data_IF_948019770799
#
_entry.id   IF_948019770799
#
_cell.length_a   1.000
_cell.length_b   1.000
_cell.length_c   1.000
_cell.angle_alpha   90.00
_cell.angle_beta   90.00
_cell.angle_gamma   90.00
#
_symmetry.space_group_name_H-M   'P 1'
#
loop_
_entity.id
_entity.type
_entity.pdbx_description
1 polymer ?
#
# COMPACT_ATOMS: atom_id res chain seq x y z
N UNK A 1 -1.62 9.42 4.17
CA UNK A 1 -1.36 9.99 6.09
C UNK A 1 0.43 9.39 6.60
N UNK A 2 0.63 8.86 5.88
CA UNK A 2 2.48 8.79 6.62
C UNK A 2 3.14 10.15 5.88
N UNK A 3 2.63 10.43 4.92
CA UNK A 3 3.43 11.99 4.56
C UNK A 3 3.09 13.00 4.85
N UNK A 4 1.87 12.79 5.44
CA UNK A 4 1.21 13.64 6.66
C UNK A 4 1.97 14.46 7.34
N UNK A 5 2.69 13.19 7.90
CA UNK A 5 3.78 13.35 9.20
C UNK A 5 5.23 13.52 9.25
N UNK A 6 5.59 12.50 7.73
CA UNK A 6 6.56 12.77 7.66
C UNK A 6 7.46 14.39 7.20
N UNK A 7 6.59 14.51 6.33
CA UNK A 7 7.20 15.91 5.36
C UNK A 7 6.70 17.20 6.99
N UNK A 8 6.12 17.62 8.02
CA UNK A 8 6.05 18.51 8.49
C UNK A 8 7.11 18.02 9.49
N UNK A 9 7.79 17.08 9.80
CA UNK A 9 8.89 16.59 10.79
C UNK A 9 9.89 16.81 10.02
N UNK A 10 10.26 16.81 8.87
CA UNK A 10 11.02 16.88 8.00
C UNK A 10 11.54 18.35 8.14
N UNK A 11 10.53 19.41 7.87
CA UNK A 11 10.35 20.55 7.87
C UNK A 11 10.82 21.62 9.34
N UNK A 12 10.12 20.44 10.51
CA UNK A 12 10.79 21.32 11.48
C UNK A 12 12.05 21.16 12.14
N UNK A 13 12.74 20.31 11.44
CA UNK A 13 13.90 19.63 11.53
C UNK A 13 14.71 20.41 10.91
N UNK A 14 13.91 21.14 9.71
CA UNK A 14 14.93 22.03 9.24
C UNK A 14 14.81 23.61 9.42
N UNK A 15 13.66 23.77 9.72
CA UNK A 15 13.60 25.66 9.66
C UNK A 15 13.33 25.64 11.10
N UNK A 16 12.43 24.81 12.24
CA UNK A 16 12.41 24.92 13.21
C UNK A 16 12.92 25.02 14.37
N UNK A 17 12.51 24.78 15.88
CA UNK A 17 13.46 24.71 17.08
C UNK A 17 13.86 23.39 17.53
N UNK A 18 15.19 23.45 17.61
CA UNK A 18 16.03 21.80 17.87
C UNK A 18 14.80 21.24 19.04
N UNK A 19 14.36 22.06 20.25
CA UNK A 19 13.63 21.33 21.31
C UNK A 19 12.64 20.93 20.89
N UNK A 20 11.43 21.36 20.51
CA UNK A 20 10.27 21.40 19.76
C UNK A 20 10.48 19.92 18.63
N UNK A 21 11.46 20.14 17.99
CA UNK A 21 12.05 19.27 16.95
C UNK A 21 12.10 17.98 17.63
N UNK A 22 13.13 17.73 18.65
CA UNK A 22 13.18 16.15 19.30
C UNK A 22 11.77 15.84 20.02
N UNK A 23 11.32 16.79 20.62
CA UNK A 23 9.85 15.70 20.85
C UNK A 23 9.02 15.84 20.57
N UNK A 24 8.52 16.46 19.29
CA UNK A 24 7.48 16.35 17.99
C UNK A 24 8.25 14.74 17.45
N UNK A 25 9.67 14.47 16.89
CA UNK A 25 10.00 13.87 16.61
C UNK A 25 9.35 12.24 17.69
N UNK A 26 9.98 12.52 19.18
CA UNK A 26 10.17 11.42 19.93
C UNK A 26 8.23 11.06 20.10
N UNK A 27 7.59 11.77 20.24
CA UNK A 27 5.93 11.30 19.92
C UNK A 27 5.35 10.80 18.45
N UNK A 28 5.72 11.51 17.69
CA UNK A 28 5.55 10.72 15.95
C UNK A 28 6.29 9.77 15.67
N UNK A 29 7.06 9.31 16.31
CA UNK A 29 7.67 8.39 15.46
C UNK A 29 7.24 6.63 15.56
N UNK A 30 6.42 6.56 17.17
CA UNK A 30 6.51 5.14 17.19
C UNK A 30 5.03 5.02 16.00
N UNK A 31 4.13 6.34 16.39
CA UNK A 31 2.88 5.94 15.32
C UNK A 31 3.28 6.39 13.57
N UNK A 32 4.63 6.79 13.44
CA UNK A 32 5.59 6.36 12.08
C UNK A 32 5.74 5.04 12.11
N UNK A 33 6.08 4.60 12.56
CA UNK A 33 6.48 3.31 12.52
C UNK A 33 5.73 2.57 12.29
N UNK A 34 4.45 2.19 13.66
CA UNK A 34 3.23 1.53 13.37
C UNK A 34 2.63 1.50 12.29
N UNK A 35 1.87 3.05 11.38
CA UNK A 35 1.93 2.90 9.96
C UNK A 35 2.39 2.25 9.09
N UNK A 36 3.81 2.27 9.13
CA UNK A 36 4.41 1.40 8.07
C UNK A 36 4.50 -0.15 8.68
N UNK A 37 4.07 -0.61 9.65
CA UNK A 37 4.22 -1.97 9.45
C UNK A 37 3.02 -2.67 9.53
N UNK A 38 1.60 -1.53 9.29
CA UNK A 38 0.76 -2.18 9.49
C UNK A 38 0.02 -2.11 7.41
N UNK A 39 1.18 -0.75 7.10
CA UNK A 39 0.90 -0.99 5.66
C UNK A 39 1.87 -2.28 4.84
N UNK A 40 2.77 -2.58 5.47
CA UNK A 40 3.62 -3.68 5.23
C UNK A 40 3.01 -4.98 5.09
N UNK A 41 1.97 -4.86 6.48
CA UNK A 41 0.99 -6.11 6.97
C UNK A 41 -0.26 -6.60 5.83
N UNK A 42 -0.48 -5.33 5.58
CA UNK A 42 -1.17 -5.11 4.21
C UNK A 42 -0.85 -5.87 3.31
N UNK A 43 0.21 -5.47 3.08
CA UNK A 43 0.55 -5.88 1.48
C UNK A 43 1.62 -7.18 1.74
N UNK A 44 1.50 -7.77 2.63
CA UNK A 44 1.70 -9.41 2.68
C UNK A 44 0.73 -10.00 2.71
N UNK A 45 -0.32 -9.69 3.38
CA UNK A 45 -2.05 -10.28 3.46
C UNK A 45 -2.78 -10.41 1.04
N UNK A 46 -2.01 -9.09 1.31
CA UNK A 46 -2.90 -9.17 0.00
C UNK A 46 -2.03 -10.16 -1.28
N UNK A 47 -0.54 -10.11 -1.19
CA UNK A 47 0.47 -10.88 -1.57
C UNK A 47 -0.25 -12.92 -1.38
N UNK A 48 -0.13 -12.77 -0.43
CA UNK A 48 -0.71 -14.34 0.18
C UNK A 48 -1.71 -14.38 -0.38
N UNK A 49 -2.58 -13.92 -0.30
CA UNK A 49 -4.27 -14.04 -1.04
C UNK A 49 -4.15 -14.40 -2.14
N UNK A 50 -3.37 -13.55 -3.11
CA UNK A 50 -3.01 -13.62 -4.21
C UNK A 50 -2.04 -15.10 -4.74
N UNK A 51 -1.07 -15.38 -3.71
CA UNK A 51 -0.45 -16.49 -3.74
C UNK A 51 -1.33 -18.11 -3.48
N UNK A 52 -1.95 -17.80 -2.50
CA UNK A 52 -2.63 -19.10 -2.05
C UNK A 52 -3.97 -19.44 -2.80
N UNK A 53 -4.30 -18.87 -3.88
CA UNK A 53 -5.55 -19.19 -4.79
C UNK A 53 -4.64 -19.60 -6.26
N UNK A 54 -4.89 -20.40 -6.59
CA UNK A 54 -3.71 -20.76 -8.10
C UNK A 54 -4.33 -20.32 -9.26
N UNK A 55 -5.83 -19.87 -9.67
CA UNK A 55 -6.22 -19.03 -10.36
C UNK A 55 -5.64 -17.75 -10.29
N UNK A 56 -5.97 -17.06 -9.28
CA UNK A 56 -5.65 -15.52 -8.85
C UNK A 56 -3.80 -15.57 -9.22
N UNK A 57 -3.10 -16.37 -8.82
CA UNK A 57 -1.68 -16.28 -8.78
C UNK A 57 -1.28 -16.31 -10.71
N UNK A 58 -1.94 -17.45 -10.87
CA UNK A 58 -1.96 -17.71 -12.45
C UNK A 58 -2.11 -16.20 -13.15
N UNK A 59 -3.08 -15.46 -12.82
CA UNK A 59 -3.40 -13.99 -13.78
C UNK A 59 -2.14 -13.22 -12.87
N UNK A 60 -2.14 -13.05 -11.79
CA UNK A 60 -0.90 -12.19 -11.50
C UNK A 60 0.53 -12.31 -11.94
N UNK A 61 0.67 -13.93 -12.44
CA UNK A 61 2.05 -14.27 -12.99
C UNK A 61 1.94 -13.40 -14.82
N UNK A 62 0.82 -13.39 -15.18
CA UNK A 62 0.77 -13.44 -16.46
C UNK A 62 0.81 -11.67 -16.65
N UNK A 63 0.07 -10.77 -15.65
CA UNK A 63 -0.02 -9.39 -15.66
C UNK A 63 1.23 -8.96 -15.46
N UNK A 64 2.05 -9.83 -14.33
CA UNK A 64 3.41 -8.90 -14.06
C UNK A 64 4.50 -9.19 -15.12
N UNK A 65 3.81 -10.18 -16.20
CA UNK A 65 5.00 -10.43 -17.03
C UNK A 65 5.42 -9.60 -17.95
N UNK A 66 4.18 -8.17 -18.24
CA UNK A 66 4.62 -7.06 -19.23
C UNK A 66 5.69 -6.28 -17.88
N UNK A 67 6.68 -5.82 -19.08
CA UNK A 67 7.67 -4.66 -18.39
C UNK A 67 7.08 -3.17 -18.13
N UNK A 68 6.95 -3.25 -16.66
CA UNK A 68 6.62 -1.86 -16.15
C UNK A 68 5.25 -2.22 -15.24
N UNK A 69 4.33 -3.46 -15.41
CA UNK A 69 3.76 -3.83 -14.81
C UNK A 69 4.02 -4.28 -13.28
N UNK A 70 3.96 -3.59 -11.98
CA UNK A 70 4.32 -4.74 -10.95
C UNK A 70 3.16 -4.12 -9.90
N UNK A 71 3.45 -5.06 -8.90
CA UNK A 71 2.73 -5.45 -8.02
C UNK A 71 1.18 -4.57 -7.71
N UNK A 72 1.19 -3.32 -7.58
CA UNK A 72 0.00 -2.78 -7.29
C UNK A 72 -1.65 -2.31 -8.86
N UNK A 73 -0.52 -2.07 -9.87
CA UNK A 73 -0.82 -2.43 -11.18
C UNK A 73 -1.89 -3.82 -11.37
N UNK A 74 -0.70 -4.79 -11.35
CA UNK A 74 -1.68 -5.98 -11.58
C UNK A 74 -2.37 -6.37 -11.04
N UNK A 75 -2.55 -5.85 -9.39
CA UNK A 75 -3.78 -5.93 -8.61
C UNK A 75 -5.18 -5.59 -8.78
N UNK A 76 -4.67 -3.87 -9.54
CA UNK A 76 -5.98 -3.34 -9.50
C UNK A 76 -6.36 -3.79 -11.50
N UNK A 77 -5.58 -3.91 -12.18
CA UNK A 77 -6.22 -4.67 -13.25
C UNK A 77 -7.30 -6.24 -13.25
N UNK A 78 -6.74 -6.85 -12.23
CA UNK A 78 -7.22 -8.19 -11.72
C UNK A 78 -8.70 -7.86 -10.75
N UNK A 79 -8.62 -6.55 -10.39
CA UNK A 79 -10.10 -6.52 -9.19
C UNK A 79 -10.73 -5.97 -10.54
N UNK A 80 -10.18 -4.92 -11.60
CA UNK A 80 -11.33 -4.25 -12.33
C UNK A 80 -11.88 -5.22 -13.52
N UNK A 81 -11.24 -6.29 -13.66
CA UNK A 81 -12.05 -7.24 -14.63
C UNK A 81 -12.69 -8.28 -13.82
N UNK A 82 -12.48 -9.01 -12.51
CA UNK A 82 -13.54 -9.43 -11.51
C UNK A 82 -14.90 -8.65 -11.48
N UNK A 83 -15.04 -7.30 -11.47
CA UNK A 83 -15.88 -6.31 -10.63
C UNK A 83 -16.66 -6.42 -12.37
N UNK A 84 -16.53 -6.51 -13.51
CA UNK A 84 -16.87 -6.11 -14.70
C UNK A 84 -17.51 -7.70 -15.06
N UNK A 85 -16.81 -9.22 -14.43
CA UNK A 85 -17.67 -10.66 -14.77
C UNK A 85 -18.86 -10.30 -13.72
N UNK A 86 -18.76 -9.74 -12.20
CA UNK A 86 -19.81 -9.68 -11.61
C UNK A 86 -20.97 -8.36 -11.78
N UNK A 87 -21.02 -7.71 -12.08
CA UNK A 87 -21.82 -6.87 -13.21
C UNK A 87 -22.61 -7.72 -14.29
N UNK A 88 -22.13 -8.97 -15.32
CA UNK A 88 -22.62 -9.22 -15.70
C UNK A 88 -23.31 -10.57 -15.33
N UNK A 89 -23.51 -10.50 -14.16
CA UNK A 89 -24.50 -11.95 -13.46
C UNK A 89 -25.30 -10.69 -13.17
N UNK A 90 -25.50 -9.92 -12.55
CA UNK A 90 -26.70 -9.02 -12.86
C UNK A 90 -28.32 -8.84 -13.62
N UNK A 91 -27.37 -8.91 -14.72
CA UNK A 91 -28.23 -8.40 -15.91
C UNK A 91 -29.30 -9.83 -16.97
N UNK A 92 -28.85 -10.76 -16.35
CA UNK A 92 -30.23 -11.89 -16.59
C UNK A 92 -31.18 -12.34 -15.66
#
# INVERSE_FOLDING_TARGET
MISQLRVPLAEQKRFGDKALTTQLGQHCTSSLKALLSDLKGVEKAIKQLITDDPTLKALFELVTSIPGVGQVVATELILASDDRAAGAVQSY
#
